data_IF_911727207394
#
_entry.id   IF_911727207394
#
_cell.length_a   1.000
_cell.length_b   1.000
_cell.length_c   1.000
_cell.angle_alpha   90.00
_cell.angle_beta   90.00
_cell.angle_gamma   90.00
#
_symmetry.space_group_name_H-M   'P 1'
#
loop_
_entity.id
_entity.type
_entity.pdbx_description
1 polymer ?
#
# COMPACT_ATOMS: atom_id res chain seq x y z
N UNK A 1 -4.07 19.03 3.92
CA UNK A 1 -2.59 18.92 4.34
C UNK A 1 -1.53 18.01 5.28
N UNK A 2 -2.09 17.66 6.23
CA UNK A 2 -2.13 16.94 7.33
C UNK A 2 -1.14 15.95 7.03
N UNK A 3 -1.00 15.09 6.22
CA UNK A 3 -0.78 13.67 5.84
C UNK A 3 0.76 13.63 4.97
N UNK A 4 0.98 14.68 4.14
CA UNK A 4 2.63 14.74 4.19
C UNK A 4 3.11 14.70 4.56
N UNK A 5 3.37 15.94 5.87
CA UNK A 5 4.81 15.76 6.44
C UNK A 5 4.82 14.26 7.35
N UNK A 6 3.64 13.16 7.45
CA UNK A 6 4.08 12.03 8.29
C UNK A 6 4.93 10.86 7.21
N UNK A 7 4.68 11.51 5.86
CA UNK A 7 5.26 10.28 4.87
C UNK A 7 6.43 9.68 5.08
N UNK A 8 7.44 10.54 5.14
CA UNK A 8 8.84 10.47 5.06
C UNK A 8 9.10 10.46 7.07
N UNK A 9 10.25 9.40 6.71
CA UNK A 9 10.89 9.55 8.07
C UNK A 9 9.69 8.57 8.72
N UNK A 10 9.07 7.82 8.65
CA UNK A 10 8.22 7.07 9.64
C UNK A 10 7.91 5.72 9.65
N UNK A 11 7.76 5.31 10.45
CA UNK A 11 7.63 3.34 10.17
C UNK A 11 6.57 3.11 10.89
N UNK A 12 5.96 1.82 10.47
CA UNK A 12 5.41 1.17 11.68
C UNK A 12 6.06 0.51 12.72
N UNK A 13 5.66 0.05 13.51
CA UNK A 13 6.87 -0.61 14.73
C UNK A 13 5.90 -1.72 15.96
N UNK A 14 5.98 -2.78 15.47
CA UNK A 14 5.51 -3.77 15.49
C UNK A 14 5.53 -3.39 17.33
N UNK A 15 4.51 -3.85 17.95
CA UNK A 15 3.76 -4.13 19.26
C UNK A 15 3.25 -5.55 19.49
N UNK A 16 3.80 -6.11 20.79
CA UNK A 16 2.54 -7.21 21.47
C UNK A 16 1.25 -7.47 21.47
N UNK A 17 0.72 -6.32 21.65
CA UNK A 17 -0.44 -6.36 21.45
C UNK A 17 -0.91 -5.19 20.33
N UNK A 18 -0.60 -4.14 19.84
CA UNK A 18 -0.90 -3.17 19.30
C UNK A 18 0.46 -2.44 18.89
N UNK A 19 0.10 -2.67 17.25
CA UNK A 19 1.26 -1.49 16.70
C UNK A 19 1.20 -0.24 17.20
N UNK A 20 2.40 0.79 16.83
CA UNK A 20 2.09 2.17 16.70
C UNK A 20 2.84 2.76 15.22
N UNK A 21 2.48 3.78 14.97
CA UNK A 21 3.12 4.80 13.59
C UNK A 21 4.73 5.76 14.39
N UNK A 22 5.92 5.42 14.44
CA UNK A 22 6.65 6.13 14.63
C UNK A 22 7.30 7.38 13.60
N UNK A 23 7.17 8.96 14.00
CA UNK A 23 7.43 9.81 13.14
C UNK A 23 8.88 10.72 13.76
N UNK A 24 9.97 10.34 12.84
CA UNK A 24 11.41 10.75 13.20
C UNK A 24 11.64 12.36 12.81
N UNK A 25 10.56 12.68 11.76
CA UNK A 25 10.53 13.63 10.33
C UNK A 25 10.92 15.13 11.77
N UNK A 26 10.19 15.20 13.05
CA UNK A 26 9.61 16.04 13.72
C UNK A 26 11.03 16.40 14.72
N UNK A 27 12.11 15.41 15.09
CA UNK A 27 12.49 15.44 16.00
C UNK A 27 13.90 16.49 15.64
N UNK A 28 14.33 16.67 16.77
CA UNK A 28 15.50 18.17 16.84
C UNK A 28 16.32 18.08 15.97
N UNK A 29 17.08 16.94 15.62
CA UNK A 29 17.80 16.48 14.11
C UNK A 29 16.77 15.63 13.40
N UNK A 30 16.17 16.41 12.19
CA UNK A 30 15.87 15.49 11.10
C UNK A 30 16.66 14.58 10.45
N UNK A 31 16.34 13.29 10.34
CA UNK A 31 17.05 12.07 9.54
C UNK A 31 17.42 12.60 8.16
N UNK A 32 18.60 12.64 7.78
CA UNK A 32 19.13 12.74 6.57
C UNK A 32 19.80 11.91 5.72
N UNK A 33 18.92 10.86 6.23
CA UNK A 33 19.78 9.07 5.13
C UNK A 33 18.30 8.46 4.83
N UNK A 34 18.21 7.60 3.46
CA UNK A 34 17.80 6.72 3.18
C UNK A 34 18.23 5.83 3.81
N UNK A 35 17.09 5.05 3.61
CA UNK A 35 18.18 3.11 3.55
C UNK A 35 17.86 2.73 2.29
N UNK A 36 19.19 2.10 1.72
CA UNK A 36 19.01 1.56 -0.05
C UNK A 36 19.31 -0.39 0.76
N UNK A 37 18.33 -1.40 0.47
CA UNK A 37 18.93 -2.71 0.21
C UNK A 37 18.73 -3.41 -1.17
N UNK A 38 19.42 -4.11 -1.32
CA UNK A 38 19.84 -5.06 -2.16
C UNK A 38 20.42 -6.28 -2.09
N UNK A 39 20.02 -6.83 -2.43
CA UNK A 39 20.58 -8.82 -1.92
C UNK A 39 20.38 -8.70 -0.99
N UNK A 40 19.31 -8.68 -0.36
CA UNK A 40 18.64 -8.79 1.24
C UNK A 40 19.68 -7.83 2.37
N UNK A 41 20.31 -6.75 1.90
CA UNK A 41 21.79 -6.63 2.59
C UNK A 41 20.91 -4.83 2.50
N UNK A 42 21.13 -4.25 3.72
CA UNK A 42 20.63 -3.29 4.35
C UNK A 42 22.30 -2.05 4.27
N UNK A 43 22.26 -0.99 3.87
CA UNK A 43 22.81 0.04 3.64
C UNK A 43 22.28 1.55 4.11
N UNK A 44 22.76 2.47 5.35
CA UNK A 44 22.85 3.36 5.43
C UNK A 44 23.11 4.38 4.22
N UNK A 45 22.66 5.42 3.27
CA UNK A 45 23.06 6.61 2.41
C UNK A 45 22.44 7.89 3.00
N UNK A 46 23.81 8.34 3.32
CA UNK A 46 23.10 10.29 3.26
C UNK A 46 22.64 10.96 2.45
N UNK A 47 21.77 11.90 1.96
CA UNK A 47 21.36 12.27 1.06
C UNK A 47 21.73 13.66 1.00
N UNK A 48 22.39 14.28 2.32
CA UNK A 48 22.39 15.17 2.87
C UNK A 48 23.90 15.66 2.74
N UNK A 49 24.84 16.50 2.07
CA UNK A 49 25.92 16.81 2.31
C UNK A 49 26.02 17.38 3.56
N UNK A 50 27.63 17.12 4.09
CA UNK A 50 27.92 17.81 5.64
C UNK A 50 27.63 19.67 5.89
N UNK A 51 27.57 20.38 4.84
CA UNK A 51 26.87 22.00 4.92
C UNK A 51 25.31 21.76 5.03
N UNK A 52 24.50 20.36 4.85
CA UNK A 52 23.25 20.89 4.87
C UNK A 52 22.51 20.87 3.15
N UNK A 53 23.40 20.94 2.24
CA UNK A 53 23.35 20.47 1.09
C UNK A 53 22.59 19.46 0.74
N UNK A 54 21.40 18.94 -0.42
CA UNK A 54 20.75 18.07 -0.56
C UNK A 54 22.32 17.66 -2.02
N UNK A 55 22.41 15.93 -1.84
CA UNK A 55 23.32 15.74 -3.05
C UNK A 55 22.70 15.72 -3.89
N UNK A 56 23.95 15.34 -5.37
CA UNK A 56 23.38 16.38 -6.80
C UNK A 56 23.14 14.44 -7.04
N UNK A 57 22.49 13.96 -8.68
CA UNK A 57 22.23 12.99 -8.93
C UNK A 57 23.97 12.20 -9.16
N UNK A 58 24.99 13.14 -9.58
CA UNK A 58 25.87 11.77 -9.97
C UNK A 58 26.10 12.01 -8.58
N UNK A 59 26.18 12.31 -7.35
CA UNK A 59 26.79 11.75 -6.15
C UNK A 59 26.41 11.01 -5.62
N UNK A 60 24.87 10.62 -5.49
CA UNK A 60 23.86 9.69 -5.60
C UNK A 60 24.06 8.36 -6.13
N UNK A 61 24.21 8.68 -7.29
CA UNK A 61 24.22 7.29 -8.64
C UNK A 61 25.98 6.70 -8.03
N UNK A 62 27.42 7.80 -7.25
CA UNK A 62 28.47 6.80 -7.15
C UNK A 62 28.17 6.41 -6.25
N UNK A 63 27.45 6.56 -4.97
CA UNK A 63 26.89 6.10 -3.68
C UNK A 63 26.08 4.50 -4.00
N UNK A 64 25.22 4.91 -4.91
CA UNK A 64 24.65 3.45 -5.36
C UNK A 64 25.26 2.25 -6.23
N UNK A 65 26.61 2.69 -6.54
CA UNK A 65 27.15 2.29 -7.40
C UNK A 65 28.47 1.69 -6.11
N UNK A 66 28.99 1.93 -5.47
CA UNK A 66 29.45 1.26 -4.19
C UNK A 66 28.65 0.51 -3.20
N UNK A 67 27.40 0.90 -3.11
CA UNK A 67 26.46 -0.25 -2.95
C UNK A 67 26.59 -1.22 -3.23
N UNK A 68 26.23 -1.37 -4.62
CA UNK A 68 26.51 -2.22 -5.44
C UNK A 68 27.38 -3.29 -5.90
N UNK A 69 28.86 -2.38 -5.47
CA UNK A 69 30.02 -3.36 -5.28
C UNK A 69 30.24 -3.99 -3.93
N UNK A 70 29.76 -3.78 -2.91
CA UNK A 70 29.27 -3.87 -1.59
C UNK A 70 28.59 -5.26 -1.37
N UNK A 71 27.37 -5.53 -2.57
CA UNK A 71 26.15 -6.21 -2.23
C UNK A 71 26.18 -7.15 -3.13
N UNK A 72 27.09 -7.46 -3.68
CA UNK A 72 27.16 -8.47 -4.92
C UNK A 72 27.37 -10.03 -4.74
N UNK A 73 27.43 -10.73 -3.47
CA UNK A 73 27.10 -11.28 -2.49
C UNK A 73 25.28 -11.77 -2.33
N UNK A 74 24.91 -12.64 -2.57
CA UNK A 74 23.62 -13.15 -2.73
C UNK A 74 23.18 -14.21 -1.53
N UNK A 75 24.41 -14.67 -1.11
CA UNK A 75 24.29 -15.64 0.34
C UNK A 75 24.08 -14.84 1.66
N UNK A 76 23.13 -14.19 1.92
CA UNK A 76 22.90 -13.67 2.99
C UNK A 76 21.57 -13.82 3.12
N UNK A 77 21.17 -13.89 4.52
CA UNK A 77 20.33 -14.61 5.26
C UNK A 77 18.78 -12.61 4.45
N UNK A 78 17.97 -13.07 4.46
CA UNK A 78 16.73 -12.21 4.33
C UNK A 78 16.22 -11.90 5.67
N UNK A 79 16.61 -10.92 6.30
CA UNK A 79 16.09 -9.96 7.28
C UNK A 79 14.77 -9.65 7.49
N UNK A 80 14.46 -8.78 5.82
CA UNK A 80 13.64 -8.01 6.02
C UNK A 80 12.32 -8.51 5.41
N UNK A 81 12.54 -10.39 5.28
CA UNK A 81 11.25 -10.81 5.20
C UNK A 81 10.65 -11.05 6.98
N UNK A 82 10.93 -10.78 7.53
CA UNK A 82 10.42 -11.08 9.12
C UNK A 82 9.86 -10.02 9.36
N UNK A 83 9.63 -8.71 8.17
CA UNK A 83 8.44 -7.68 8.32
C UNK A 83 7.15 -7.98 7.69
N UNK A 84 7.38 -9.43 7.11
CA UNK A 84 5.93 -9.60 6.71
C UNK A 84 5.12 -10.90 6.69
N UNK A 85 5.36 -11.17 8.35
CA UNK A 85 4.67 -11.95 9.23
C UNK A 85 3.45 -11.56 9.91
N UNK A 86 2.48 -12.18 10.23
CA UNK A 86 1.70 -11.84 11.16
C UNK A 86 2.17 -11.38 12.48
N UNK A 87 1.32 -9.81 12.92
CA UNK A 87 1.48 -9.09 13.57
C UNK A 87 1.89 -8.99 14.47
N UNK A 88 1.23 -10.38 15.32
CA UNK A 88 1.53 -10.58 16.73
C UNK A 88 3.29 -11.19 16.42
N UNK A 89 3.18 -12.57 15.70
CA UNK A 89 4.67 -13.30 15.59
C UNK A 89 5.55 -12.29 15.17
N UNK A 90 5.51 -10.86 14.31
CA UNK A 90 6.32 -10.31 13.92
C UNK A 90 7.07 -9.60 15.53
N UNK A 91 5.96 -9.20 16.25
CA UNK A 91 6.16 -8.40 17.41
C UNK A 91 7.25 -9.15 18.18
N UNK A 92 6.74 -10.43 18.58
CA UNK A 92 7.43 -10.47 19.31
C UNK A 92 9.14 -11.28 18.43
N UNK A 93 8.81 -11.66 17.28
CA UNK A 93 10.26 -12.02 16.88
C UNK A 93 11.41 -10.33 16.80
N UNK A 94 10.65 -9.39 16.71
CA UNK A 94 10.89 -7.83 16.80
C UNK A 94 11.57 -7.85 18.20
N UNK A 95 11.30 -7.53 19.27
CA UNK A 95 11.18 -7.70 20.38
C UNK A 95 12.66 -7.94 20.69
N UNK A 96 13.04 -9.97 19.98
CA UNK A 96 13.77 -10.89 20.02
C UNK A 96 15.32 -9.95 19.20
N UNK A 97 14.74 -9.54 18.10
CA UNK A 97 15.93 -8.62 17.57
C UNK A 97 16.46 -7.63 18.42
N UNK A 98 15.84 -6.76 18.65
CA UNK A 98 16.47 -5.88 19.71
C UNK A 98 17.12 -5.94 20.59
N UNK A 99 17.54 -7.00 20.89
CA UNK A 99 18.10 -7.72 22.38
C UNK A 99 19.77 -7.68 22.01
N UNK A 100 19.86 -7.93 20.94
CA UNK A 100 21.19 -7.15 20.20
C UNK A 100 21.57 -5.94 20.29
N UNK A 101 22.69 -5.54 20.15
CA UNK A 101 23.37 -4.21 20.18
C UNK A 101 23.37 -3.52 18.66
N UNK A 102 23.97 -4.08 17.91
CA UNK A 102 24.13 -4.11 17.02
C UNK A 102 23.01 -4.29 15.81
N UNK A 103 22.00 -5.34 15.79
CA UNK A 103 20.47 -5.64 15.49
C UNK A 103 20.16 -3.98 15.59
N UNK A 104 19.81 -3.50 16.90
CA UNK A 104 18.92 -2.50 17.12
C UNK A 104 19.77 -1.18 16.44
N UNK A 105 20.65 -1.10 15.94
CA UNK A 105 21.85 -0.03 15.82
C UNK A 105 20.86 -0.09 14.30
N UNK A 106 20.90 -1.61 13.86
CA UNK A 106 20.19 -1.20 11.77
C UNK A 106 19.05 -1.26 12.31
N UNK A 107 18.30 -1.53 12.77
CA UNK A 107 16.75 -1.80 12.46
C UNK A 107 16.63 -0.08 12.82
N UNK A 108 16.95 0.80 13.73
CA UNK A 108 17.09 1.86 14.17
C UNK A 108 17.37 3.02 13.19
N UNK A 109 18.26 2.34 12.19
CA UNK A 109 18.68 3.01 11.05
C UNK A 109 17.57 2.86 9.52
N UNK A 110 17.11 2.02 9.71
CA UNK A 110 16.15 1.59 9.29
C UNK A 110 14.57 2.90 8.89
N UNK A 111 14.21 2.48 10.31
CA UNK A 111 12.84 3.25 10.93
C UNK A 111 13.02 4.44 10.67
N UNK A 112 14.38 5.26 10.96
CA UNK A 112 14.23 6.85 11.31
C UNK A 112 14.77 6.94 9.48
N UNK A 113 15.04 6.79 8.58
CA UNK A 113 15.81 6.83 7.34
C UNK A 113 14.41 7.50 6.75
N UNK A 114 14.78 8.39 5.89
CA UNK A 114 13.57 9.27 5.22
C UNK A 114 12.92 8.13 4.22
N UNK A 115 13.31 7.13 3.47
CA UNK A 115 12.22 5.77 3.12
C UNK A 115 13.55 5.00 2.81
N UNK A 116 13.14 4.04 2.10
CA UNK A 116 13.47 2.75 1.68
C UNK A 116 13.56 3.08 0.05
N UNK A 117 15.19 2.95 -0.21
CA UNK A 117 15.32 1.67 -2.02
C UNK A 117 15.25 0.96 -2.25
N UNK A 118 14.60 -0.10 -2.71
CA UNK A 118 15.04 -1.30 -2.66
C UNK A 118 15.33 -1.78 -4.50
N UNK A 119 16.40 -2.26 -4.29
CA UNK A 119 17.42 -2.43 -5.81
C UNK A 119 16.85 -3.94 -6.59
N UNK A 120 16.06 -4.05 -7.12
CA UNK A 120 15.56 -5.62 -7.30
C UNK A 120 16.07 -6.51 -7.99
N UNK A 121 16.21 -7.75 -7.88
CA UNK A 121 17.03 -8.70 -9.08
C UNK A 121 16.04 -8.79 -9.84
N UNK A 122 16.26 -9.04 -11.29
CA UNK A 122 15.28 -8.78 -12.24
C UNK A 122 14.25 -10.34 -12.11
N UNK A 123 12.88 -9.92 -12.63
CA UNK A 123 11.85 -10.79 -12.34
C UNK A 123 12.12 -11.91 -13.93
N UNK A 124 12.00 -13.07 -13.61
CA UNK A 124 11.87 -14.19 -14.77
C UNK A 124 10.86 -13.47 -15.87
N UNK A 125 11.25 -13.46 -16.78
CA UNK A 125 10.31 -12.93 -18.05
C UNK A 125 9.58 -14.19 -19.03
N UNK A 126 8.66 -14.90 -18.11
CA UNK A 126 8.01 -16.33 -18.78
C UNK A 126 7.11 -15.43 -20.20
N UNK A 127 6.16 -14.63 -20.16
CA UNK A 127 5.24 -14.14 -21.02
C UNK A 127 5.27 -12.54 -21.36
N UNK A 128 5.01 -12.43 -22.27
CA UNK A 128 4.42 -10.54 -22.09
C UNK A 128 3.03 -10.07 -21.59
N UNK A 129 2.07 -11.33 -21.88
CA UNK A 129 0.83 -10.75 -21.48
C UNK A 129 0.80 -11.34 -19.89
N UNK A 130 1.58 -11.76 -19.00
CA UNK A 130 1.43 -11.80 -17.26
C UNK A 130 2.38 -10.70 -16.90
N UNK A 131 3.13 -10.14 -17.89
CA UNK A 131 4.84 -9.50 -17.36
C UNK A 131 4.09 -8.22 -16.62
N UNK A 132 2.86 -7.30 -17.04
CA UNK A 132 2.25 -6.38 -15.92
C UNK A 132 1.79 -6.72 -14.69
N UNK A 133 0.68 -8.10 -14.58
CA UNK A 133 0.64 -9.04 -13.43
C UNK A 133 2.07 -9.23 -12.43
N UNK A 134 2.70 -9.60 -13.08
CA UNK A 134 3.92 -9.74 -12.00
C UNK A 134 5.03 -8.57 -11.68
N UNK A 135 4.57 -7.48 -12.44
CA UNK A 135 5.64 -6.68 -11.84
C UNK A 135 4.51 -5.89 -10.71
N UNK A 136 3.01 -6.16 -10.85
CA UNK A 136 2.03 -5.79 -9.28
C UNK A 136 2.26 -6.77 -8.55
N UNK A 137 2.91 -8.10 -8.75
CA UNK A 137 2.98 -8.71 -7.79
C UNK A 137 4.31 -8.39 -6.87
N UNK A 138 5.04 -8.46 -7.51
CA UNK A 138 6.41 -7.94 -7.44
C UNK A 138 6.48 -6.64 -6.53
N UNK A 139 6.13 -5.71 -7.13
CA UNK A 139 5.94 -4.63 -6.12
C UNK A 139 5.32 -4.84 -4.59
N UNK A 140 4.40 -5.14 -4.92
CA UNK A 140 2.94 -5.71 -3.80
C UNK A 140 4.29 -6.63 -2.68
N UNK A 141 4.61 -7.66 -3.21
CA UNK A 141 5.55 -8.90 -2.45
C UNK A 141 6.60 -9.03 -2.35
N UNK A 142 7.27 -8.51 -3.57
CA UNK A 142 8.70 -8.93 -3.70
C UNK A 142 8.53 -10.93 -4.44
N UNK A 143 7.46 -11.38 -4.68
CA UNK A 143 7.40 -12.48 -5.53
C UNK A 143 8.30 -13.83 -4.68
N UNK A 144 7.86 -13.86 -3.53
CA UNK A 144 8.63 -14.95 -3.19
C UNK A 144 10.05 -15.01 -2.24
N UNK A 145 10.20 -16.38 -1.29
CA UNK A 145 11.33 -16.35 -0.75
C UNK A 145 12.79 -16.05 -1.33
N UNK A 146 12.76 -16.61 -2.60
CA UNK A 146 13.45 -16.76 -3.03
C UNK A 146 14.00 -15.70 -4.42
N UNK A 147 13.02 -14.91 -3.92
CA UNK A 147 13.49 -13.52 -5.24
C UNK A 147 13.31 -12.43 -4.39
N UNK A 148 12.46 -11.37 -3.94
CA UNK A 148 12.96 -9.86 -3.77
C UNK A 148 12.21 -9.64 -2.35
N UNK A 149 11.14 -10.64 -2.11
CA UNK A 149 10.33 -10.55 -0.62
C UNK A 149 11.51 -10.24 0.41
N UNK A 150 12.45 -10.39 0.35
CA UNK A 150 13.67 -10.19 1.85
C UNK A 150 14.21 -8.88 1.47
N UNK A 151 14.22 -8.21 0.03
CA UNK A 151 14.37 -7.22 -0.03
C UNK A 151 13.92 -5.80 -0.11
N UNK A 152 12.77 -5.76 1.53
CA UNK A 152 12.01 -5.53 1.67
C UNK A 152 12.24 -4.81 3.10
N UNK A 153 11.49 -4.24 3.30
CA UNK A 153 11.05 -3.81 5.00
C UNK A 153 10.16 -3.35 4.78
N UNK A 154 8.58 -4.28 4.99
CA UNK A 154 7.40 -3.75 5.11
C UNK A 154 6.62 -3.02 5.88
N UNK A 155 7.37 -2.94 7.24
CA UNK A 155 6.90 -1.53 8.31
C UNK A 155 7.47 -0.24 7.92
N UNK A 156 8.37 -0.22 6.73
CA UNK A 156 8.57 1.45 6.37
C UNK A 156 7.78 2.01 5.38
N UNK A 157 7.23 3.08 5.86
CA UNK A 157 5.99 4.10 5.22
C UNK A 157 6.29 3.70 3.48
N UNK A 158 7.48 3.96 3.15
CA UNK A 158 7.58 4.33 1.82
C UNK A 158 9.13 3.61 1.66
N UNK A 159 8.81 2.45 0.25
CA UNK A 159 9.32 1.93 -0.25
C UNK A 159 9.64 2.09 -1.53
N UNK A 160 10.33 3.03 -2.44
CA UNK A 160 10.41 2.71 -3.42
C UNK A 160 11.26 1.56 -3.98
N UNK A 161 10.89 0.75 -5.10
CA UNK A 161 10.94 -0.28 -5.67
C UNK A 161 12.16 -0.07 -7.19
N UNK A 162 12.54 -0.43 -7.49
CA UNK A 162 13.50 -0.04 -8.75
C UNK A 162 14.26 -1.66 -9.34
N UNK A 163 13.74 -2.33 -10.46
CA UNK A 163 14.70 -3.41 -11.03
C UNK A 163 15.24 -2.95 -11.62
N UNK A 164 16.26 -4.46 -11.96
CA UNK A 164 17.72 -3.87 -12.82
C UNK A 164 17.08 -4.68 -14.20
N UNK A 165 15.85 -5.03 -14.61
CA UNK A 165 14.96 -5.15 -15.60
C UNK A 165 13.56 -3.96 -15.72
N UNK A 166 14.39 -2.74 -15.54
CA UNK A 166 13.42 -1.30 -15.73
C UNK A 166 12.38 -1.06 -14.98
N UNK A 167 12.12 -2.70 -14.71
CA UNK A 167 10.76 -2.15 -13.66
C UNK A 167 10.67 -1.50 -11.91
N UNK A 168 9.49 -0.61 -11.54
CA UNK A 168 9.73 -0.17 -10.79
C UNK A 168 8.41 0.35 -9.91
N UNK A 169 8.17 0.82 -8.83
CA UNK A 169 6.86 1.36 -8.47
C UNK A 169 7.73 1.49 -6.89
N UNK A 170 6.04 2.08 -6.34
CA UNK A 170 6.41 2.25 -4.40
C UNK A 170 5.40 1.57 -3.91
N UNK A 171 5.76 0.46 -2.65
CA UNK A 171 5.26 0.39 -1.71
C UNK A 171 5.03 0.81 -0.46
N UNK A 172 3.99 1.16 0.12
CA UNK A 172 4.03 2.24 1.52
C UNK A 172 2.83 1.28 2.38
N UNK A 173 2.95 1.59 3.69
CA UNK A 173 2.32 1.41 4.83
C UNK A 173 1.06 2.00 5.12
N UNK A 174 0.28 1.38 5.20
CA UNK A 174 -1.33 2.67 4.98
C UNK A 174 -2.00 3.22 6.28
N UNK A 175 -1.05 2.88 7.56
CA UNK A 175 -1.74 3.28 8.74
C UNK A 175 -1.09 4.93 8.90
N UNK A 176 0.14 5.20 8.15
CA UNK A 176 0.68 6.24 7.97
C UNK A 176 0.23 7.02 6.68
N UNK A 177 -0.39 7.09 5.30
CA UNK A 177 -0.63 7.33 4.15
C UNK A 177 -1.69 6.52 3.01
N UNK A 178 -2.47 7.59 2.67
CA UNK A 178 -3.63 7.04 1.86
C UNK A 178 -3.20 7.26 0.14
N UNK A 179 -3.28 6.66 -0.54
CA UNK A 179 -3.97 6.73 -1.84
C UNK A 179 -3.41 7.78 -2.85
N UNK A 180 -4.82 8.92 -2.80
CA UNK A 180 -4.12 10.37 -3.06
C UNK A 180 -3.13 11.20 -2.83
N UNK A 181 -2.27 11.13 -1.83
CA UNK A 181 -1.52 11.75 -1.11
C UNK A 181 -0.30 11.17 -1.71
N UNK A 182 -0.26 9.55 -1.88
CA UNK A 182 1.05 8.82 -2.83
C UNK A 182 0.97 9.16 -4.08
N UNK A 183 -0.12 9.38 -5.14
CA UNK A 183 -0.72 9.36 -6.39
C UNK A 183 0.10 10.97 -6.69
N UNK A 184 -0.06 12.08 -5.94
CA UNK A 184 0.37 13.63 -6.19
C UNK A 184 1.72 13.20 -5.79
N UNK A 185 2.89 12.29 -4.85
CA UNK A 185 4.19 12.70 -4.80
C UNK A 185 4.61 11.29 -5.90
N UNK A 186 3.74 10.79 -6.45
CA UNK A 186 4.39 9.92 -7.38
C UNK A 186 4.56 10.56 -8.55
N UNK A 187 3.18 11.85 -9.02
CA UNK A 187 3.37 12.81 -9.96
C UNK A 187 4.59 13.55 -10.02
N UNK A 188 4.54 14.31 -8.85
CA UNK A 188 5.58 15.26 -8.76
C UNK A 188 7.26 14.43 -8.63
N UNK A 189 7.67 13.24 -8.41
CA UNK A 189 8.73 12.72 -8.42
C UNK A 189 8.85 12.82 -10.09
N UNK A 190 8.03 12.20 -10.99
CA UNK A 190 7.90 11.63 -12.32
C UNK A 190 8.31 13.20 -13.32
N UNK A 191 7.29 14.46 -12.55
CA UNK A 191 7.76 15.46 -13.56
C UNK A 191 9.08 16.01 -13.03
N UNK A 192 9.92 15.85 -11.67
CA UNK A 192 11.33 16.29 -11.39
C UNK A 192 12.33 15.49 -11.92
N UNK A 193 12.08 13.81 -12.57
CA UNK A 193 13.04 13.04 -13.48
C UNK A 193 13.10 13.53 -14.73
N UNK A 194 11.88 14.23 -15.12
CA UNK A 194 12.07 14.76 -16.51
C UNK A 194 13.17 15.84 -17.24
N UNK A 195 13.24 17.08 -15.61
CA UNK A 195 14.27 18.07 -15.43
C UNK A 195 15.79 17.57 -15.58
N UNK A 196 16.74 17.83 -16.17
CA UNK A 196 18.22 17.89 -16.31
C UNK A 196 18.69 18.56 -14.82
N UNK A 197 19.32 17.72 -14.13
CA UNK A 197 19.78 17.86 -13.16
C UNK A 197 20.82 18.82 -13.53
N UNK A 198 20.94 20.60 -13.15
CA UNK A 198 21.41 21.63 -13.55
C UNK A 198 22.46 22.10 -12.73
N UNK A 199 22.91 21.14 -11.98
CA UNK A 199 24.08 21.42 -10.75
C UNK A 199 24.69 20.43 -10.59
N UNK A 200 26.24 21.00 -11.13
CA UNK A 200 27.34 20.35 -11.22
C UNK A 200 27.90 19.63 -9.90
N UNK A 201 28.50 18.32 -9.89
CA UNK A 201 28.84 17.72 -8.24
C UNK A 201 30.03 18.36 -7.90
N UNK A 202 30.05 18.75 -6.30
CA UNK A 202 31.39 19.55 -5.88
C UNK A 202 31.93 17.96 -5.76
N UNK A 203 33.47 18.51 -5.83
CA UNK A 203 34.81 17.97 -6.11
C UNK A 203 35.15 17.14 -4.33
N UNK A 204 33.95 16.65 -3.91
CA UNK A 204 34.23 16.51 -2.36
C UNK A 204 33.92 15.22 -2.50
N UNK A 205 35.41 14.36 -1.48
CA UNK A 205 35.41 13.07 -1.08
C UNK A 205 33.84 12.53 -0.52
N UNK A 206 32.99 11.52 -0.91
CA UNK A 206 31.68 11.16 -0.04
C UNK A 206 31.91 9.90 0.88
N UNK A 207 32.13 9.67 2.07
CA UNK A 207 32.06 8.70 3.18
C UNK A 207 31.84 7.58 2.25
N UNK A 208 32.13 6.10 2.81
CA UNK A 208 31.25 4.71 2.21
C UNK A 208 29.78 4.81 2.61
N UNK A 209 28.49 4.29 1.84
CA UNK A 209 27.63 3.86 2.46
C UNK A 209 27.71 3.13 3.74
N UNK A 210 27.57 3.11 4.78
CA UNK A 210 27.34 1.94 6.32
C UNK A 210 26.35 0.96 5.98
N UNK A 211 27.37 -0.06 5.68
CA UNK A 211 26.34 -1.89 5.49
C UNK A 211 25.50 -1.64 6.86
N UNK A 212 24.48 -2.41 7.22
CA UNK A 212 23.95 -2.42 7.95
C UNK A 212 23.84 -4.17 8.63
N UNK A 213 24.47 -4.40 9.38
CA UNK A 213 24.81 -5.68 10.09
C UNK A 213 23.79 -6.69 10.52
N UNK A 214 23.81 -7.92 10.49
CA UNK A 214 22.30 -8.17 11.81
C UNK A 214 23.71 -9.42 12.39
N UNK A 215 23.38 -9.41 13.46
CA UNK A 215 23.71 -10.68 14.03
C UNK A 215 22.03 -11.86 14.24
N UNK A 216 22.38 -13.00 13.90
CA UNK A 216 21.33 -13.71 13.36
C UNK A 216 21.84 -15.49 14.36
N UNK A 217 21.36 -15.55 15.36
CA UNK A 217 21.45 -16.60 16.37
C UNK A 217 20.53 -17.26 16.15
N UNK A 218 20.35 -18.51 16.74
CA UNK A 218 19.42 -19.66 16.13
C UNK A 218 17.51 -19.24 16.50
N UNK A 219 17.43 -18.40 17.38
CA UNK A 219 16.31 -17.77 17.58
C UNK A 219 15.72 -17.21 16.38
N UNK A 220 16.26 -16.19 15.71
CA UNK A 220 16.31 -14.99 14.73
C UNK A 220 16.26 -16.43 13.65
N UNK A 221 17.27 -17.08 13.65
CA UNK A 221 17.18 -17.80 11.75
C UNK A 221 15.97 -18.49 12.16
N UNK A 222 15.26 -19.24 13.15
CA UNK A 222 14.15 -19.90 13.06
C UNK A 222 12.89 -18.44 12.39
N UNK A 223 12.92 -17.81 13.38
CA UNK A 223 12.26 -16.72 12.84
C UNK A 223 11.89 -16.61 11.48
N UNK A 224 12.81 -16.26 10.60
CA UNK A 224 13.16 -16.14 9.46
C UNK A 224 12.80 -17.49 8.47
N UNK A 225 13.12 -18.73 9.31
CA UNK A 225 12.29 -20.08 8.30
C UNK A 225 10.94 -20.01 8.62
N UNK A 226 10.49 -19.27 9.58
CA UNK A 226 9.19 -19.14 10.03
C UNK A 226 8.49 -18.29 8.65
N UNK A 227 8.87 -17.17 8.73
CA UNK A 227 8.39 -16.10 7.71
C UNK A 227 8.49 -16.24 6.22
N UNK A 228 9.36 -17.08 5.95
CA UNK A 228 9.57 -17.49 4.41
C UNK A 228 8.27 -18.45 4.03
N UNK A 229 8.10 -19.78 5.13
CA UNK A 229 6.83 -20.60 5.00
C UNK A 229 5.91 -19.82 4.61
N UNK A 230 5.30 -18.99 5.59
CA UNK A 230 4.00 -17.79 5.73
C UNK A 230 3.77 -17.21 4.61
N UNK A 231 5.17 -16.63 4.23
CA UNK A 231 5.00 -15.50 2.75
C UNK A 231 5.01 -16.55 1.61
N UNK A 232 5.29 -17.40 1.68
CA UNK A 232 5.04 -18.02 0.52
C UNK A 232 3.93 -19.11 0.63
N UNK A 233 3.29 -19.44 1.51
CA UNK A 233 1.65 -19.76 1.49
C UNK A 233 0.92 -18.18 1.03
N UNK A 234 1.03 -17.19 1.71
CA UNK A 234 0.32 -15.97 1.21
C UNK A 234 0.13 -15.52 -0.26
N UNK A 235 1.71 -15.65 -0.37
CA UNK A 235 1.49 -15.21 -1.89
C UNK A 235 0.88 -16.74 -3.37
N UNK A 236 1.45 -17.55 -2.44
CA UNK A 236 0.77 -18.84 -3.45
C UNK A 236 -0.97 -18.80 -3.34
N UNK A 237 -1.77 -18.10 -2.12
CA UNK A 237 -3.18 -17.53 -2.33
C UNK A 237 -3.79 -16.69 -3.00
N UNK A 238 -2.72 -15.75 -3.73
CA UNK A 238 -3.13 -13.97 -3.96
C UNK A 238 -2.85 -14.70 -5.62
N UNK A 239 -4.15 -14.62 -6.36
CA UNK A 239 -4.47 -14.34 -8.11
C UNK A 239 -4.20 -12.70 -7.71
N UNK A 240 -3.51 -12.15 -8.73
CA UNK A 240 -2.84 -10.70 -9.08
C UNK A 240 -3.17 -10.48 -11.02
N UNK A 241 -4.07 -10.03 -11.23
CA UNK A 241 -4.28 -9.32 -12.76
C UNK A 241 -4.25 -8.05 -13.17
N UNK A 242 -3.37 -7.55 -14.34
CA UNK A 242 -3.77 -6.37 -13.81
C UNK A 242 -4.40 -6.38 -15.86
N UNK A 243 -5.21 -5.95 -15.57
CA UNK A 243 -6.24 -5.70 -16.90
C UNK A 243 -6.07 -4.19 -17.30
N UNK A 244 -5.43 -4.23 -18.63
CA UNK A 244 -5.26 -2.92 -19.21
C UNK A 244 -6.87 -2.54 -20.17
N UNK A 245 -7.75 -1.71 -19.65
CA UNK A 245 -9.04 -1.40 -20.60
C UNK A 245 -8.50 -0.49 -21.78
N UNK A 246 -8.37 -0.81 -22.44
CA UNK A 246 -8.13 0.33 -23.99
C UNK A 246 -9.23 0.59 -24.94
N UNK A 247 -10.54 0.51 -24.63
CA UNK A 247 -11.36 0.75 -25.60
C UNK A 247 -12.01 2.17 -24.70
N UNK A 248 -11.79 2.78 -24.07
CA UNK A 248 -12.05 4.12 -23.64
C UNK A 248 -11.97 4.33 -22.24
N UNK A 249 -11.37 5.75 -21.83
CA UNK A 249 -11.73 6.45 -20.45
C UNK A 249 -12.85 7.34 -19.85
N UNK A 250 -12.06 8.61 -19.24
CA UNK A 250 -12.76 9.12 -18.77
C UNK A 250 -13.72 9.92 -19.70
N UNK A 251 -13.25 10.17 -20.69
CA UNK A 251 -13.70 10.81 -21.77
C UNK A 251 -15.21 10.57 -22.29
N UNK A 252 -15.40 9.03 -21.86
CA UNK A 252 -16.56 8.62 -22.75
C UNK A 252 -18.09 8.76 -21.54
N UNK A 253 -18.15 8.45 -20.31
CA UNK A 253 -18.90 8.66 -19.11
C UNK A 253 -19.27 10.41 -19.36
N UNK A 254 -17.96 11.11 -19.63
CA UNK A 254 -18.06 12.32 -19.67
C UNK A 254 -19.11 13.14 -20.61
N UNK A 255 -19.06 12.34 -21.68
CA UNK A 255 -19.65 13.03 -23.30
C UNK A 255 -21.57 12.95 -22.81
N UNK A 256 -21.75 11.55 -22.20
CA UNK A 256 -22.80 11.29 -20.86
C UNK A 256 -23.55 12.11 -19.92
N UNK A 257 -22.25 13.23 -19.61
CA UNK A 257 -22.67 13.94 -18.43
C UNK A 257 -23.01 12.61 -17.13
N UNK A 258 -22.20 11.68 -17.63
CA UNK A 258 -21.97 10.47 -16.68
C UNK A 258 -20.34 10.41 -15.59
N UNK A 259 -20.54 10.89 -14.54
CA UNK A 259 -19.01 10.02 -13.28
C UNK A 259 -18.39 9.18 -13.34
N UNK A 260 -17.27 9.45 -14.40
CA UNK A 260 -16.26 8.47 -14.41
C UNK A 260 -16.28 7.34 -13.30
N UNK A 261 -15.80 7.45 -12.23
CA UNK A 261 -16.20 6.54 -10.94
C UNK A 261 -17.29 6.16 -10.76
N UNK A 262 -18.70 6.79 -10.59
CA UNK A 262 -20.00 5.71 -10.66
C UNK A 262 -20.16 4.87 -11.46
N UNK A 263 -19.99 5.33 -12.97
CA UNK A 263 -19.91 4.51 -14.19
C UNK A 263 -18.92 3.71 -14.10
N UNK A 264 -17.80 3.05 -13.50
CA UNK A 264 -16.93 2.44 -12.96
C UNK A 264 -17.58 1.62 -11.80
N UNK A 265 -18.13 1.73 -11.02
CA UNK A 265 -18.49 1.06 -10.15
C UNK A 265 -19.96 0.32 -10.16
N UNK A 266 -20.75 0.57 -11.08
CA UNK A 266 -22.21 0.12 -11.54
C UNK A 266 -21.34 -0.57 -12.13
N UNK A 267 -20.58 -0.56 -13.44
CA UNK A 267 -19.93 -1.79 -14.18
C UNK A 267 -19.60 -2.72 -13.56
N UNK A 268 -18.55 -2.67 -12.35
CA UNK A 268 -17.92 -3.92 -11.04
C UNK A 268 -18.96 -4.42 -10.44
N UNK A 269 -20.48 -3.63 -10.06
CA UNK A 269 -21.14 -4.61 -9.60
C UNK A 269 -22.05 -5.34 -10.90
N UNK A 270 -22.16 -4.81 -11.84
CA UNK A 270 -22.79 -5.70 -12.83
C UNK A 270 -21.62 -7.07 -13.35
N UNK A 271 -20.57 -6.52 -13.21
CA UNK A 271 -19.49 -7.98 -13.94
C UNK A 271 -19.36 -8.72 -12.65
N UNK A 272 -19.65 -8.43 -11.28
CA UNK A 272 -19.80 -9.41 -9.89
C UNK A 272 -21.47 -10.61 -10.18
N UNK A 273 -21.97 -9.32 -10.75
CA UNK A 273 -23.15 -10.13 -10.64
C UNK A 273 -23.47 -11.22 -11.43
N UNK A 274 -23.03 -10.78 -12.61
CA UNK A 274 -23.17 -12.03 -13.78
C UNK A 274 -22.10 -13.12 -13.48
N UNK A 275 -20.67 -13.08 -12.70
CA UNK A 275 -19.86 -14.07 -12.45
C UNK A 275 -20.56 -14.75 -11.19
N UNK A 276 -21.49 -14.56 -9.97
CA UNK A 276 -21.58 -15.09 -9.17
C UNK A 276 -23.13 -15.17 -8.99
N UNK A 277 -23.75 -14.43 -9.70
CA UNK A 277 -25.56 -14.47 -9.73
C UNK A 277 -26.04 -14.16 -8.10
N UNK A 278 -25.24 -13.40 -7.56
CA UNK A 278 -24.91 -12.48 -6.25
C UNK A 278 -24.44 -11.65 -6.16
N UNK A 279 -25.14 -10.46 -4.95
CA UNK A 279 -24.96 -9.09 -5.29
C UNK A 279 -23.95 -9.29 -3.62
N UNK A 280 -22.68 -8.93 -3.80
CA UNK A 280 -22.23 -8.79 -2.31
C UNK A 280 -22.08 -7.52 -1.69
N UNK A 281 -21.50 -7.21 -0.14
CA UNK A 281 -21.16 -6.26 0.48
C UNK A 281 -19.47 -5.68 -0.33
N UNK A 282 -19.83 -4.35 -0.98
CA UNK A 282 -18.78 -3.91 -1.79
C UNK A 282 -18.69 -2.30 -1.33
N UNK A 283 -17.36 -1.86 -0.92
CA UNK A 283 -16.91 -0.40 -0.64
C UNK A 283 -16.23 -0.49 -1.60
N UNK A 284 -16.31 1.54 -1.61
CA UNK A 284 -15.25 2.44 -2.43
C UNK A 284 -14.61 3.03 -1.21
N UNK A 285 -13.51 4.10 -1.62
CA UNK A 285 -12.78 4.86 -0.39
C UNK A 285 -13.06 6.10 -0.46
N UNK A 286 -13.39 6.84 0.44
CA UNK A 286 -14.13 8.16 -0.20
C UNK A 286 -12.85 8.99 1.22
N UNK A 287 -12.04 9.61 0.45
CA UNK A 287 -11.45 10.47 1.23
C UNK A 287 -11.88 12.13 1.75
N UNK A 288 -11.92 11.98 3.54
CA UNK A 288 -12.24 13.09 4.17
C UNK A 288 -11.57 14.23 3.94
N UNK A 289 -10.36 14.04 3.42
CA UNK A 289 -9.33 15.24 3.59
C UNK A 289 -9.49 16.63 3.78
N UNK A 290 -11.02 16.91 3.54
CA UNK A 290 -11.73 18.82 3.87
C UNK A 290 -12.27 18.80 5.12
N UNK A 291 -12.06 17.51 6.04
CA UNK A 291 -12.10 17.99 7.71
C UNK A 291 -10.82 17.41 8.24
N UNK A 292 -10.41 18.58 9.20
CA UNK A 292 -9.23 18.46 10.51
C UNK A 292 -9.16 17.00 10.81
N UNK A 293 -7.95 16.57 10.49
CA UNK A 293 -7.86 15.16 11.04
C UNK A 293 -8.18 14.08 10.28
N UNK A 294 -9.01 14.36 9.28
CA UNK A 294 -9.29 13.66 7.81
C UNK A 294 -9.13 13.09 7.17
N UNK A 295 -9.39 11.29 7.63
CA UNK A 295 -8.80 10.07 6.90
C UNK A 295 -9.59 9.71 5.82
N UNK A 296 -10.70 8.54 6.01
CA UNK A 296 -11.46 7.81 4.60
C UNK A 296 -12.80 7.36 5.68
N UNK A 297 -13.90 7.51 4.71
CA UNK A 297 -14.69 7.32 5.21
C UNK A 297 -15.59 5.34 3.79
N UNK A 298 -16.13 5.03 4.27
CA UNK A 298 -16.61 4.04 3.15
C UNK A 298 -17.86 4.68 2.52
N UNK A 299 -18.19 4.58 0.97
CA UNK A 299 -18.99 4.39 -0.07
C UNK A 299 -19.51 2.72 -0.04
N UNK A 300 -20.81 2.67 -0.07
CA UNK A 300 -21.80 1.51 -0.15
C UNK A 300 -22.17 0.98 -1.47
N UNK A 301 -21.20 0.58 -2.15
CA UNK A 301 -21.40 0.25 -3.73
C UNK A 301 -22.82 0.26 -4.21
N UNK A 302 -22.96 -1.33 -3.45
CA UNK A 302 -24.50 -1.98 -3.56
C UNK A 302 -25.72 -0.89 -3.35
N UNK A 303 -26.37 -0.08 -3.90
CA UNK A 303 -27.63 0.53 -3.86
C UNK A 303 -29.06 -0.13 -4.30
N UNK A 304 -30.17 0.34 -4.18
CA UNK A 304 -31.47 -0.31 -3.86
C UNK A 304 -31.40 -0.19 -6.13
N UNK A 305 -30.74 0.81 -6.69
CA UNK A 305 -30.90 1.26 -8.27
C UNK A 305 -30.10 0.68 -8.41
N UNK A 306 -28.54 0.18 -8.42
CA UNK A 306 -27.71 -0.66 -8.70
C UNK A 306 -28.02 -1.95 -9.33
N UNK A 307 -28.97 -2.82 -8.13
CA UNK A 307 -29.61 -3.69 -7.62
C UNK A 307 -30.66 -3.80 -8.62
N UNK A 308 -31.21 -3.00 -8.96
CA UNK A 308 -32.51 -2.99 -10.04
C UNK A 308 -32.17 -2.65 -11.74
N UNK A 309 -30.60 -1.96 -11.98
CA UNK A 309 -30.05 -2.46 -12.89
C UNK A 309 -29.38 -3.57 -13.56
N UNK A 310 -28.80 -4.63 -12.32
CA UNK A 310 -27.93 -5.53 -12.88
C UNK A 310 -28.83 -6.86 -12.91
N UNK A 311 -29.84 -6.34 -12.31
CA UNK A 311 -31.41 -7.76 -12.25
C UNK A 311 -32.04 -7.38 -13.75
N UNK A 312 -31.96 -6.09 -14.31
CA UNK A 312 -32.74 -6.10 -16.18
C UNK A 312 -31.85 -5.81 -16.85
N UNK A 313 -30.03 -5.82 -16.50
CA UNK A 313 -29.34 -5.60 -17.59
C UNK A 313 -29.64 -6.88 -18.55
N UNK A 314 -28.97 -8.05 -18.37
CA UNK A 314 -29.69 -9.62 -18.99
C UNK A 314 -30.69 -9.94 -19.09
N UNK A 315 -31.64 -9.66 -18.72
CA UNK A 315 -33.49 -9.80 -19.19
C UNK A 315 -33.64 -9.42 -19.82
N UNK A 316 -34.49 -10.72 -20.77
CA UNK A 316 -34.60 -10.47 -22.41
C UNK A 316 -35.96 -9.55 -22.67
N UNK A 317 -37.00 -9.80 -21.49
CA UNK A 317 -37.67 -9.13 -21.43
C UNK A 317 -38.27 -7.53 -21.19
N UNK A 318 -36.72 -6.88 -20.56
CA UNK A 318 -36.79 -5.74 -20.34
C UNK A 318 -36.16 -4.91 -21.70
N UNK A 319 -37.20 -3.77 -22.43
CA UNK A 319 -36.76 -3.04 -23.05
C UNK A 319 -35.04 -2.44 -23.32
N UNK A 320 -34.82 -1.98 -24.00
CA UNK A 320 -33.06 -1.41 -24.50
C UNK A 320 -33.23 0.20 -23.79
N UNK A 321 -34.25 0.47 -24.11
CA UNK A 321 -35.00 1.97 -23.30
C UNK A 321 -34.68 1.91 -22.24
N UNK A 322 -35.52 0.62 -21.61
CA UNK A 322 -35.93 0.36 -19.96
C UNK A 322 -34.13 0.49 -19.22
N UNK A 323 -33.17 -0.26 -19.87
CA UNK A 323 -32.45 -0.71 -19.37
C UNK A 323 -31.01 0.43 -19.03
N UNK A 324 -31.33 1.20 -20.10
CA UNK A 324 -30.79 2.21 -20.36
C UNK A 324 -31.08 3.06 -18.54
N UNK A 325 -32.46 3.71 -18.76
CA UNK A 325 -33.26 4.75 -17.63
C UNK A 325 -32.73 4.28 -16.55
N UNK A 326 -32.83 2.66 -16.11
CA UNK A 326 -32.11 1.79 -15.27
C UNK A 326 -30.91 2.30 -14.72
N UNK A 327 -29.81 2.25 -15.79
CA UNK A 327 -28.53 2.29 -15.45
C UNK A 327 -27.80 3.91 -15.11
N UNK A 328 -28.60 4.84 -16.09
CA UNK A 328 -28.43 6.34 -15.22
C UNK A 328 -28.68 6.76 -14.20
N UNK A 329 -30.14 5.61 -13.34
CA UNK A 329 -30.54 5.83 -11.95
C UNK A 329 -29.77 5.39 -11.19
N UNK A 330 -28.85 3.74 -11.71
CA UNK A 330 -27.98 3.69 -11.14
C UNK A 330 -26.42 4.36 -10.51
N UNK A 331 -26.34 4.95 -11.74
CA UNK A 331 -24.76 5.65 -11.74
C UNK A 331 -25.28 7.01 -11.26
N UNK A 332 -26.22 7.93 -11.15
CA UNK A 332 -26.59 9.37 -10.80
C UNK A 332 -26.83 8.70 -8.53
N UNK A 333 -27.64 7.54 -8.66
CA UNK A 333 -27.25 7.35 -7.43
C UNK A 333 -26.40 6.84 -6.51
N UNK A 334 -25.50 5.98 -7.16
CA UNK A 334 -23.82 6.35 -6.47
C UNK A 334 -23.01 7.43 -6.50
N UNK A 335 -23.68 8.18 -7.07
CA UNK A 335 -22.48 9.93 -7.60
C UNK A 335 -23.51 10.76 -6.38
N UNK A 336 -24.92 10.76 -5.81
CA UNK A 336 -25.32 11.16 -5.20
C UNK A 336 -24.65 10.87 -3.73
N UNK A 337 -24.63 9.36 -3.75
CA UNK A 337 -24.04 8.69 -2.53
C UNK A 337 -22.59 9.05 -2.05
N UNK A 338 -21.85 9.01 -3.70
CA UNK A 338 -20.33 9.67 -2.68
C UNK A 338 -20.33 11.37 -2.41
N UNK A 339 -21.28 12.04 -2.92
CA UNK A 339 -21.07 13.21 -2.93
C UNK A 339 -21.80 13.74 -1.45
N UNK A 340 -22.89 12.70 -0.37
CA UNK A 340 -23.25 12.87 0.40
C UNK A 340 -21.86 12.20 1.54
N UNK A 341 -21.23 11.24 1.13
CA UNK A 341 -19.84 10.50 1.77
C UNK A 341 -19.27 11.91 2.10
N UNK A 342 -18.37 12.20 1.23
CA UNK A 342 -17.23 12.83 0.69
C UNK A 342 -18.00 14.11 2.08
N UNK A 343 -19.10 14.71 1.81
CA UNK A 343 -19.49 15.70 3.13
C UNK A 343 -19.74 15.48 4.34
N UNK A 344 -19.03 13.78 4.66
CA UNK A 344 -18.86 13.72 6.17
C UNK A 344 -20.42 13.14 6.65
N UNK A 345 -20.55 12.46 5.63
CA UNK A 345 -22.78 12.19 5.41
C UNK A 345 -22.31 10.29 5.91
N UNK A 346 -21.62 9.98 5.56
CA UNK A 346 -20.79 8.07 5.61
C UNK A 346 -21.69 7.80 7.14
N UNK A 347 -21.61 6.41 7.27
CA UNK A 347 -22.63 6.01 8.07
C UNK A 347 -21.26 4.91 8.79
N UNK A 348 -20.24 4.58 8.29
CA UNK A 348 -19.99 3.30 8.82
C UNK A 348 -18.29 3.80 9.44
N UNK A 349 -17.77 5.00 9.83
CA UNK A 349 -17.15 5.35 11.23
C UNK A 349 -18.02 5.85 12.16
N UNK A 350 -19.29 6.27 11.28
CA UNK A 350 -20.28 7.00 12.79
C UNK A 350 -20.39 6.32 13.55
N UNK A 351 -21.08 4.68 13.22
CA UNK A 351 -21.29 3.59 13.39
C UNK A 351 -19.58 2.89 14.34
N UNK A 352 -18.79 2.83 13.97
CA UNK A 352 -17.47 2.48 14.22
C UNK A 352 -17.68 3.44 15.91
N UNK A 353 -17.24 5.17 15.66
CA UNK A 353 -17.50 5.65 16.70
C UNK A 353 -18.47 5.53 17.89
N UNK A 354 -19.54 5.01 17.80
CA UNK A 354 -20.96 4.64 18.33
C UNK A 354 -20.61 3.53 19.65
N UNK A 355 -19.93 2.39 18.44
CA UNK A 355 -19.10 1.06 19.42
C UNK A 355 -18.09 1.52 20.05
N UNK A 356 -17.35 2.23 19.77
CA UNK A 356 -15.94 2.39 20.90
C UNK A 356 -16.38 3.64 21.55
N UNK A 357 -17.67 4.41 21.52
CA UNK A 357 -17.75 5.02 22.63
C UNK A 357 -18.51 4.16 23.85
N UNK A 358 -19.64 3.08 23.37
CA UNK A 358 -19.95 2.13 24.48
C UNK A 358 -18.56 1.51 25.35
N UNK A 359 -17.97 0.98 24.20
CA UNK A 359 -16.79 0.16 25.17
C UNK A 359 -15.79 1.28 25.86
N UNK A 360 -16.04 2.29 25.62
CA UNK A 360 -15.00 3.41 26.61
C UNK A 360 -15.41 3.81 27.89
N UNK A 361 -16.91 3.78 27.97
CA UNK A 361 -18.04 4.18 28.81
C UNK A 361 -18.07 2.74 29.85
N UNK A 362 -17.89 1.44 29.10
CA UNK A 362 -17.89 0.32 29.89
C UNK A 362 -19.42 0.03 29.73
N UNK A 363 -20.25 0.09 28.91
CA UNK A 363 -21.43 -0.12 28.67
C UNK A 363 -21.15 -1.21 27.78
N UNK A 364 -22.07 -2.32 28.09
CA UNK A 364 -22.70 -3.54 27.04
C UNK A 364 -22.59 -2.62 25.84
N UNK A 365 -21.85 -3.52 24.78
CA UNK A 365 -21.91 -3.26 23.27
C UNK A 365 -23.54 -3.36 22.88
N UNK A 366 -24.00 -2.46 22.08
CA UNK A 366 -25.39 -2.20 21.69
C UNK A 366 -25.50 -3.38 20.70
N UNK A 367 -26.52 -4.21 20.70
CA UNK A 367 -27.38 -5.27 19.91
C UNK A 367 -27.29 -5.30 18.66
N UNK A 368 -27.51 -4.16 17.79
CA UNK A 368 -27.31 -3.53 16.81
C UNK A 368 -25.38 -3.74 16.32
N UNK A 369 -24.70 -3.37 16.96
CA UNK A 369 -23.54 -4.35 16.50
C UNK A 369 -23.14 -5.79 16.88
N UNK A 370 -24.07 -6.49 17.51
CA UNK A 370 -23.93 -7.83 17.62
C UNK A 370 -24.70 -8.67 16.86
N UNK A 371 -25.59 -8.29 15.68
CA UNK A 371 -26.47 -8.60 14.46
C UNK A 371 -25.47 -9.01 13.69
N UNK A 372 -26.33 -10.31 13.03
CA UNK A 372 -25.30 -10.99 11.83
C UNK A 372 -25.45 -10.26 10.65
N UNK A 373 -26.79 -9.40 11.01
CA UNK A 373 -26.73 -8.32 9.48
C UNK A 373 -25.37 -7.56 9.62
N UNK A 374 -24.58 -6.66 10.38
CA UNK A 374 -23.89 -5.57 10.71
C UNK A 374 -22.47 -6.31 10.37
N UNK A 375 -22.65 -7.41 11.05
CA UNK A 375 -21.73 -8.47 10.96
C UNK A 375 -21.12 -9.04 9.62
N UNK A 376 -22.00 -9.71 8.38
CA UNK A 376 -22.14 -9.61 6.98
C UNK A 376 -21.62 -8.23 6.42
N UNK A 377 -22.08 -7.12 6.65
CA UNK A 377 -21.49 -5.97 6.05
C UNK A 377 -20.50 -5.48 6.49
N UNK A 378 -19.48 -6.10 7.64
CA UNK A 378 -18.21 -5.32 8.24
C UNK A 378 -16.74 -6.61 7.82
N UNK A 379 -17.83 -7.45 8.26
CA UNK A 379 -16.81 -8.62 7.88
C UNK A 379 -17.29 -9.47 6.75
N UNK A 380 -16.35 -9.34 5.65
CA UNK A 380 -16.64 -10.19 4.75
C UNK A 380 -16.57 -11.96 5.04
N UNK A 381 -16.96 -12.08 6.56
CA UNK A 381 -17.30 -13.38 7.34
C UNK A 381 -18.23 -14.13 7.48
N UNK A 382 -18.62 -14.43 6.32
CA UNK A 382 -19.36 -15.72 5.82
C UNK A 382 -18.59 -16.83 5.10
N UNK A 383 -17.17 -17.22 4.80
CA UNK A 383 -16.04 -17.39 3.56
C UNK A 383 -15.30 -17.03 3.31
N UNK A 384 -13.86 -17.53 2.57
CA UNK A 384 -13.15 -16.16 2.46
C UNK A 384 -13.64 -15.58 1.45
N UNK A 385 -13.30 -14.41 1.29
CA UNK A 385 -13.20 -13.59 -0.27
C UNK A 385 -15.03 -12.97 -0.84
N UNK A 386 -15.58 -12.21 0.84
CA UNK A 386 -17.05 -11.51 -0.13
C UNK A 386 -16.87 -9.96 0.00
N UNK A 387 -16.14 -9.05 0.66
CA UNK A 387 -16.01 -7.97 0.03
C UNK A 387 -15.36 -7.37 -0.95
N UNK A 388 -16.01 -7.13 -1.65
CA UNK A 388 -15.32 -5.87 -2.94
C UNK A 388 -14.75 -4.63 -2.74
N UNK A 389 -13.56 -4.87 -2.12
CA UNK A 389 -12.83 -3.51 -1.99
C UNK A 389 -11.93 -2.82 -3.19
N UNK A 390 -12.85 -2.14 -3.96
CA UNK A 390 -12.03 -1.07 -5.03
C UNK A 390 -11.42 -0.10 -4.67
N UNK A 391 -10.43 0.37 -4.85
CA UNK A 391 -9.32 1.51 -4.90
C UNK A 391 -9.58 1.69 -6.52
N UNK A 392 -10.29 3.16 -6.57
CA UNK A 392 -10.01 4.18 -7.50
C UNK A 392 -8.42 4.41 -8.00
N UNK A 393 -7.51 4.36 -8.34
CA UNK A 393 -6.50 5.37 -8.39
C UNK A 393 -6.90 6.42 -9.47
#
# INVERSE_FOLDING_TARGET
>A
MELYPLLFSSCRVPGPKHDHIAHHGRARRSPTHITVVRNYQFFQLEVYNSDGSRMTESQIHGQLLRIRSQSWKTDKEPMGILTSEHRHTWGQAYDRLLRDKLNKESVRLIETGLFSLCLDSPVMRISDEKYASRKAAQILHGGGTFSNSGNRWFDKTLQFVVGEDGSWGLLYEPATAEGPPIAELLHHILDYCEKPDPKRAPLVPLPMPKKLYFNIDREIKRDIEHAKRNLDILINDLDVNVFNFKKFGKELPKQHSLSPNSFIQVALQLAYYRVHNEVCPACDIASQRMFKGGRTEYIRSPTNQTLKFIQAFDDPSVSHEAKLQLFREAVDAYTALTHQVLNGHGIDNHLLGLKLQAIEEGLSIPKIFMDTLTASQHTGNSGPDRCLRTQTA
#
